data_IF_509635576575
#
_entry.id   IF_509635576575
#
_cell.length_a   1.000
_cell.length_b   1.000
_cell.length_c   1.000
_cell.angle_alpha   90.00
_cell.angle_beta   90.00
_cell.angle_gamma   90.00
#
_symmetry.space_group_name_H-M   'P 1'
#
loop_
_entity.id
_entity.type
_entity.pdbx_description
1 polymer ?
#
# COMPACT_ATOMS: atom_id res chain seq x y z
N UNK A 1 -39.11 -15.77 14.38
CA UNK A 1 -38.04 -16.21 13.99
C UNK A 1 -37.29 -14.09 13.12
N UNK A 2 -37.01 -13.57 14.10
CA UNK A 2 -36.37 -12.34 13.24
C UNK A 2 -35.64 -12.16 12.88
N UNK A 3 -35.29 -11.94 11.55
CA UNK A 3 -33.94 -12.23 10.25
C UNK A 3 -32.96 -10.62 10.80
N UNK A 4 -32.21 -11.30 10.99
CA UNK A 4 -30.81 -10.46 11.63
C UNK A 4 -30.46 -9.49 10.80
N UNK A 5 -30.84 -8.42 10.98
CA UNK A 5 -30.47 -7.19 9.52
C UNK A 5 -28.44 -7.48 9.72
N UNK A 6 -28.07 -8.13 8.25
CA UNK A 6 -26.92 -7.80 8.08
C UNK A 6 -26.27 -6.00 8.21
N UNK A 7 -25.58 -5.59 9.43
CA UNK A 7 -25.23 -4.71 9.30
C UNK A 7 -24.00 -4.34 8.93
N UNK A 8 -23.68 -4.09 7.47
CA UNK A 8 -22.64 -4.08 7.00
C UNK A 8 -21.75 -2.77 7.31
N UNK A 9 -20.79 -2.37 8.24
CA UNK A 9 -20.64 -1.92 8.44
C UNK A 9 -18.82 -1.36 7.33
N UNK A 10 -19.28 -0.61 6.50
CA UNK A 10 -18.15 -0.16 5.55
C UNK A 10 -17.29 1.49 6.01
N UNK A 11 -16.24 0.85 6.56
CA UNK A 11 -15.25 1.94 6.82
C UNK A 11 -14.83 2.74 5.38
N UNK A 12 -15.80 3.68 5.11
CA UNK A 12 -15.30 4.47 3.88
C UNK A 12 -14.72 5.85 4.42
N UNK A 13 -13.58 6.14 3.45
CA UNK A 13 -12.76 7.36 3.88
C UNK A 13 -11.11 7.21 4.16
N UNK A 14 -10.51 7.79 3.69
CA UNK A 14 -9.01 7.70 4.07
C UNK A 14 -8.95 8.30 5.02
N UNK A 15 -7.73 6.91 5.86
CA UNK A 15 -7.68 7.73 7.67
C UNK A 15 -6.67 8.64 7.51
N UNK A 16 -6.70 9.57 8.25
CA UNK A 16 -5.66 10.55 8.40
C UNK A 16 -4.51 10.03 8.47
N UNK A 17 -3.81 8.77 9.25
CA UNK A 17 -3.13 7.79 9.25
C UNK A 17 -2.27 7.34 7.78
N UNK A 18 -3.03 7.32 6.92
CA UNK A 18 -2.30 6.88 5.33
C UNK A 18 -2.31 8.02 4.79
N UNK A 19 -3.02 9.27 4.59
CA UNK A 19 -2.38 10.68 3.98
C UNK A 19 -0.79 10.75 5.03
N UNK A 20 -1.12 10.86 5.95
CA UNK A 20 0.33 11.11 6.93
C UNK A 20 1.71 10.32 6.06
N UNK A 21 1.41 8.78 6.39
CA UNK A 21 1.70 7.89 6.33
C UNK A 21 2.88 8.30 4.66
N UNK A 22 2.04 8.38 3.49
CA UNK A 22 2.14 8.63 2.25
C UNK A 22 2.57 9.73 1.74
N UNK A 23 2.81 10.85 2.82
CA UNK A 23 3.51 12.54 2.61
C UNK A 23 4.36 12.11 3.08
N UNK A 24 4.77 11.54 4.33
CA UNK A 24 5.98 11.24 4.69
C UNK A 24 7.03 10.12 3.40
N UNK A 25 6.20 9.06 3.14
CA UNK A 25 6.91 8.01 2.10
C UNK A 25 7.62 9.48 0.79
N UNK A 26 6.29 9.94 0.54
CA UNK A 26 6.66 10.82 -0.48
C UNK A 26 8.44 12.01 -0.67
N UNK A 27 7.81 12.93 0.96
CA UNK A 27 9.27 13.61 1.20
C UNK A 27 10.49 12.73 1.70
N UNK A 28 10.28 11.33 1.67
CA UNK A 28 11.67 10.55 1.92
C UNK A 28 12.05 9.98 0.40
N UNK A 29 11.30 10.04 -0.32
CA UNK A 29 11.34 9.50 -1.94
C UNK A 29 12.41 10.47 -2.76
N UNK A 30 11.17 12.10 -2.28
CA UNK A 30 11.99 13.14 -3.23
C UNK A 30 13.42 13.17 -2.40
N UNK A 31 13.60 13.66 -1.24
CA UNK A 31 14.94 13.48 -0.80
C UNK A 31 16.11 12.64 -1.34
N UNK A 32 15.57 11.19 -1.40
CA UNK A 32 16.11 10.63 -2.04
C UNK A 32 16.81 10.65 -3.30
N UNK A 33 16.02 10.63 -4.33
CA UNK A 33 16.28 11.45 -5.87
C UNK A 33 16.77 12.39 -6.24
N UNK A 34 16.11 13.72 -5.53
CA UNK A 34 17.38 14.60 -5.55
C UNK A 34 18.61 14.56 -5.07
N UNK A 35 18.55 13.81 -3.77
CA UNK A 35 20.31 13.13 -2.82
C UNK A 35 21.03 12.56 -4.74
N UNK A 36 20.39 11.66 -5.33
CA UNK A 36 20.84 10.79 -5.97
C UNK A 36 21.68 11.75 -7.11
N UNK A 37 20.90 12.84 -7.28
CA UNK A 37 21.26 13.71 -8.51
C UNK A 37 22.50 14.19 -7.80
N UNK A 38 22.58 14.53 -6.95
CA UNK A 38 23.66 15.41 -6.18
C UNK A 38 25.11 14.47 -6.40
N UNK A 39 25.23 13.17 -5.34
CA UNK A 39 25.86 12.40 -5.43
C UNK A 39 26.46 11.93 -6.12
N UNK A 40 25.86 11.26 -7.12
CA UNK A 40 26.03 10.37 -8.51
C UNK A 40 25.41 8.73 -7.23
N UNK A 41 26.66 8.03 -8.14
CA UNK A 41 26.65 6.59 -7.61
C UNK A 41 28.18 5.97 -7.00
N UNK A 42 28.92 6.82 -7.40
CA UNK A 42 30.41 6.54 -6.86
C UNK A 42 30.34 6.45 -5.63
N UNK A 43 31.29 5.65 -4.73
CA UNK A 43 31.93 5.94 -3.47
C UNK A 43 30.91 5.67 -2.64
N UNK A 44 30.07 4.06 -2.89
CA UNK A 44 28.47 4.47 -2.04
C UNK A 44 28.31 4.78 -0.87
N UNK A 45 29.50 4.12 0.46
CA UNK A 45 29.11 3.99 1.59
C UNK A 45 30.19 5.39 2.00
N UNK A 46 30.80 5.67 1.29
CA UNK A 46 32.05 7.18 1.33
C UNK A 46 31.36 7.83 2.33
N UNK A 47 32.13 9.11 2.50
CA UNK A 47 31.65 9.93 3.28
C UNK A 47 32.44 11.28 2.59
N UNK A 48 31.64 11.71 1.48
CA UNK A 48 31.78 13.50 0.85
C UNK A 48 31.67 14.40 1.70
N UNK A 49 32.16 15.50 1.17
CA UNK A 49 31.76 16.95 1.75
C UNK A 49 30.58 17.70 1.16
N UNK A 50 28.98 16.11 0.30
CA UNK A 50 28.19 16.77 -0.59
C UNK A 50 26.99 17.13 0.57
N UNK A 51 26.09 17.55 0.67
CA UNK A 51 25.27 18.25 1.60
C UNK A 51 23.40 18.44 0.74
N UNK A 52 22.67 18.14 1.12
CA UNK A 52 21.36 18.78 0.73
C UNK A 52 20.60 19.13 1.86
N UNK A 53 20.24 20.50 1.72
CA UNK A 53 19.71 21.09 2.99
C UNK A 53 20.51 21.27 4.47
N UNK A 54 21.32 20.80 4.51
CA UNK A 54 22.15 20.99 5.75
C UNK A 54 22.24 19.75 6.25
N UNK A 55 22.14 18.41 5.62
CA UNK A 55 22.13 17.08 5.48
C UNK A 55 23.38 16.55 4.58
N UNK A 56 24.20 15.64 5.12
CA UNK A 56 25.38 15.11 5.21
C UNK A 56 24.50 13.77 4.14
N UNK A 57 25.11 14.10 2.75
CA UNK A 57 24.94 12.83 2.05
C UNK A 57 25.62 12.05 1.35
N UNK A 58 25.17 10.66 1.12
CA UNK A 58 26.47 9.77 0.55
C UNK A 58 25.11 8.94 -0.64
N UNK A 59 25.52 8.13 -1.50
CA UNK A 59 24.58 6.72 -2.31
C UNK A 59 24.20 5.95 -1.26
N UNK A 60 24.42 5.53 -0.41
CA UNK A 60 23.58 4.77 0.25
C UNK A 60 22.65 5.51 1.26
N UNK A 61 22.66 6.35 1.91
CA UNK A 61 21.70 7.16 2.69
C UNK A 61 20.88 7.80 1.97
N UNK A 62 21.05 8.16 0.30
CA UNK A 62 20.22 8.11 -0.32
C UNK A 62 18.99 6.87 -0.82
N UNK A 63 20.03 6.07 -1.22
CA UNK A 63 19.28 4.79 -1.35
C UNK A 63 18.10 4.15 0.07
N UNK A 64 18.77 4.38 1.28
CA UNK A 64 17.62 4.67 2.31
C UNK A 64 16.70 4.98 2.28
N UNK A 65 16.84 6.58 2.11
CA UNK A 65 15.87 7.23 2.07
C UNK A 65 14.69 6.84 0.64
N UNK A 66 14.99 6.24 -0.41
CA UNK A 66 14.45 5.87 -1.70
C UNK A 66 13.57 4.79 -1.20
N UNK A 67 13.78 3.63 -0.18
CA UNK A 67 13.22 2.29 0.15
C UNK A 67 12.29 3.41 1.32
N UNK A 68 12.73 4.17 1.99
CA UNK A 68 11.70 4.33 3.16
C UNK A 68 10.51 5.13 2.67
N UNK A 69 11.27 6.18 1.58
CA UNK A 69 10.04 6.67 0.94
C UNK A 69 9.12 5.64 -0.33
N UNK A 70 9.37 4.57 -0.65
CA UNK A 70 8.72 3.93 -1.45
C UNK A 70 8.16 2.72 -0.06
N UNK A 71 8.70 2.37 0.95
CA UNK A 71 7.53 1.63 1.61
C UNK A 71 6.60 2.69 2.48
N UNK A 72 6.80 4.12 2.80
CA UNK A 72 5.81 4.86 3.13
C UNK A 72 4.76 5.38 1.99
N UNK A 73 4.86 5.19 0.86
CA UNK A 73 3.83 5.22 -0.36
C UNK A 73 2.77 3.86 -0.19
N UNK A 74 3.57 2.85 -0.20
CA UNK A 74 3.00 1.67 -0.48
C UNK A 74 1.89 1.08 0.93
N UNK A 75 2.48 1.31 1.80
CA UNK A 75 2.21 1.04 3.24
C UNK A 75 0.54 1.83 3.22
N UNK A 76 0.67 3.13 3.02
CA UNK A 76 -0.51 3.95 2.98
C UNK A 76 -1.58 3.38 2.57
N UNK A 77 -1.48 2.41 1.69
CA UNK A 77 -3.09 1.68 1.16
C UNK A 77 -3.53 0.89 2.17
N UNK A 78 -3.54 1.35 3.57
CA UNK A 78 -4.02 0.70 4.74
C UNK A 78 -4.22 1.34 6.24
N UNK A 79 -4.99 1.62 6.55
CA UNK A 79 -5.02 2.30 7.87
C UNK A 79 -3.55 0.99 9.18
N UNK A 80 -4.02 0.02 8.73
CA UNK A 80 -2.99 -1.14 9.42
C UNK A 80 -1.34 -1.12 9.18
N UNK A 81 -1.66 -0.79 7.58
CA UNK A 81 -0.25 -0.69 7.00
C UNK A 81 0.51 0.46 7.56
N UNK A 82 -0.03 1.56 7.42
CA UNK A 82 0.49 2.81 7.93
C UNK A 82 1.01 2.79 9.19
N UNK A 83 0.10 2.04 9.93
CA UNK A 83 0.64 2.20 11.25
C UNK A 83 2.35 1.07 11.82
N UNK A 84 2.35 -0.08 10.93
CA UNK A 84 3.34 -0.89 10.80
C UNK A 84 3.98 -0.04 10.07
N UNK A 85 4.14 0.99 9.24
CA UNK A 85 5.34 1.78 8.55
C UNK A 85 5.35 2.91 9.79
N UNK A 86 5.21 3.16 10.29
CA UNK A 86 5.07 4.26 11.60
C UNK A 86 6.07 3.57 12.96
N UNK A 87 5.74 1.86 13.34
CA UNK A 87 6.58 1.24 13.87
C UNK A 87 8.21 1.32 12.89
N UNK A 88 7.86 1.28 12.07
CA UNK A 88 9.27 0.83 11.41
C UNK A 88 10.22 2.14 10.75
N UNK A 89 9.32 3.23 11.30
CA UNK A 89 10.47 4.73 11.48
C UNK A 89 10.96 4.69 13.26
N UNK A 90 10.11 4.39 13.69
CA UNK A 90 10.59 5.03 15.26
C UNK A 90 11.80 3.79 15.30
N UNK A 91 11.58 2.20 15.42
CA UNK A 91 12.51 1.42 15.49
C UNK A 91 13.52 1.64 14.31
N UNK A 92 13.73 2.15 13.15
CA UNK A 92 14.68 2.05 12.28
C UNK A 92 15.30 3.55 12.42
N UNK A 93 14.69 4.66 12.68
CA UNK A 93 15.51 5.74 13.23
C UNK A 93 15.79 6.03 14.43
N UNK A 94 14.99 5.47 15.61
CA UNK A 94 15.54 5.11 17.07
C UNK A 94 17.19 4.53 16.83
N UNK A 95 17.13 3.27 16.08
CA UNK A 95 18.42 2.79 16.11
C UNK A 95 19.25 3.49 15.38
N UNK A 96 19.11 4.27 14.05
CA UNK A 96 20.23 5.08 13.33
C UNK A 96 20.27 6.40 14.07
N UNK A 97 19.70 6.90 14.93
CA UNK A 97 19.67 8.74 15.85
C UNK A 97 20.65 8.00 16.77
N UNK A 98 20.40 6.74 18.02
CA UNK A 98 21.37 6.35 18.78
C UNK A 98 22.61 6.18 18.02
N UNK A 99 23.10 5.32 16.75
CA UNK A 99 23.77 5.24 16.02
C UNK A 99 24.87 6.52 15.74
N UNK A 100 24.09 7.52 15.34
CA UNK A 100 24.59 8.34 14.89
C UNK A 100 25.05 9.80 16.68
N UNK A 101 24.54 9.51 17.02
CA UNK A 101 24.80 10.52 18.23
C UNK A 101 25.99 9.91 19.00
N UNK A 102 26.52 8.68 18.67
CA UNK A 102 27.93 7.78 18.83
C UNK A 102 28.78 8.22 17.77
N UNK A 103 28.87 8.45 16.54
CA UNK A 103 29.80 9.21 15.42
C UNK A 103 29.70 10.19 15.83
N UNK A 104 28.65 11.27 15.93
CA UNK A 104 29.17 13.10 16.42
C UNK A 104 29.75 13.22 18.04
N UNK A 105 29.72 12.07 18.66
CA UNK A 105 30.49 12.19 19.91
C UNK A 105 29.67 12.74 20.68
N UNK A 106 28.31 12.98 21.08
CA UNK A 106 27.39 13.00 22.04
C UNK A 106 27.33 11.45 22.92
N UNK A 107 27.49 10.74 22.61
CA UNK A 107 27.36 9.48 23.09
C UNK A 107 28.90 9.13 23.42
N UNK A 108 29.87 9.52 24.40
CA UNK A 108 31.04 9.02 24.26
C UNK A 108 31.42 7.63 24.27
N UNK A 109 30.91 6.68 24.90
CA UNK A 109 30.83 5.05 24.31
C UNK A 109 30.52 4.52 22.79
N UNK A 110 31.62 4.42 21.76
CA UNK A 110 31.28 3.44 20.45
C UNK A 110 31.50 2.00 20.52
N UNK A 111 31.02 1.04 21.07
CA UNK A 111 31.52 -0.19 21.74
C UNK A 111 31.77 -0.69 19.99
N UNK A 112 31.43 -0.27 18.53
CA UNK A 112 31.02 -0.95 17.06
C UNK A 112 31.72 0.50 16.49
N UNK A 113 32.67 1.25 16.78
CA UNK A 113 33.53 1.91 16.31
C UNK A 113 34.49 1.53 14.80
N UNK A 114 34.60 0.80 14.81
CA UNK A 114 34.98 0.11 13.79
C UNK A 114 33.81 0.17 12.28
N UNK A 115 32.62 0.59 12.54
CA UNK A 115 31.79 0.44 11.70
C UNK A 115 31.93 1.58 10.99
N UNK A 116 32.60 2.52 11.55
CA UNK A 116 32.51 4.57 10.96
C UNK A 116 31.33 4.96 10.79
N UNK A 117 31.26 5.40 9.98
CA UNK A 117 30.06 6.17 9.61
C UNK A 117 29.42 6.26 8.03
N UNK A 118 28.78 4.68 7.85
CA UNK A 118 28.59 4.67 6.22
C UNK A 118 27.34 5.91 5.25
N UNK A 119 26.75 5.87 6.54
CA UNK A 119 25.72 6.83 5.87
C UNK A 119 26.19 8.19 5.66
N UNK A 120 27.10 8.32 5.91
CA UNK A 120 27.87 10.02 6.55
C UNK A 120 26.67 11.10 6.95
N UNK A 121 26.28 10.35 8.34
CA UNK A 121 25.54 11.46 8.94
C UNK A 121 26.63 12.26 9.77
N UNK A 122 25.91 14.07 9.86
CA UNK A 122 26.08 14.77 10.56
C UNK A 122 25.24 14.62 11.42
N UNK A 123 25.46 15.97 12.24
CA UNK A 123 24.61 16.50 13.49
C UNK A 123 23.15 16.65 13.66
N UNK A 124 22.75 17.42 11.93
CA UNK A 124 21.61 17.84 11.27
C UNK A 124 20.75 16.04 11.15
N UNK A 125 21.35 15.90 10.23
CA UNK A 125 21.11 14.47 9.90
C UNK A 125 20.77 13.28 11.56
N UNK A 126 21.37 13.74 12.50
CA UNK A 126 21.18 12.58 13.55
C UNK A 126 19.75 13.35 14.45
N UNK A 127 19.76 14.57 14.04
CA UNK A 127 18.42 15.55 14.83
C UNK A 127 16.98 15.12 13.95
N UNK A 128 17.43 15.40 12.25
CA UNK A 128 16.25 14.72 10.83
C UNK A 128 15.45 13.22 11.36
N UNK A 129 16.48 12.39 12.24
CA UNK A 129 16.64 11.35 12.77
C UNK A 129 15.71 10.87 13.96
N UNK A 130 15.68 11.64 14.89
CA UNK A 130 14.97 11.94 16.51
C UNK A 130 13.36 12.38 16.16
N UNK A 131 13.68 13.37 15.34
CA UNK A 131 12.03 13.69 14.63
C UNK A 131 11.18 12.94 14.11
N UNK A 132 12.01 11.70 13.09
CA UNK A 132 11.56 10.89 12.24
C UNK A 132 10.96 9.51 13.20
N UNK A 133 11.85 9.24 14.41
CA UNK A 133 11.22 8.17 14.81
C UNK A 133 10.30 8.90 15.85
N UNK A 134 10.23 10.02 16.41
CA UNK A 134 8.69 10.55 17.12
C UNK A 134 7.81 10.54 16.19
N UNK A 135 7.76 11.39 15.08
CA UNK A 135 6.49 10.64 14.55
C UNK A 135 6.27 9.56 13.89
N UNK A 136 7.03 8.88 13.62
CA UNK A 136 6.72 7.31 13.37
C UNK A 136 6.25 6.70 14.44
N UNK A 137 6.23 7.06 16.04
CA UNK A 137 5.63 6.54 17.08
C UNK A 137 4.17 7.38 17.14
N UNK A 138 4.47 8.32 16.92
CA UNK A 138 2.60 8.73 16.75
C UNK A 138 1.97 8.19 15.61
N UNK A 139 2.41 8.20 14.42
CA UNK A 139 1.43 7.44 13.09
C UNK A 139 1.47 6.02 13.84
N UNK A 140 2.12 5.40 14.75
CA UNK A 140 2.21 3.96 15.06
C UNK A 140 0.98 3.76 15.85
N UNK A 141 0.85 4.51 17.39
CA UNK A 141 -0.37 4.85 18.44
C UNK A 141 -1.53 5.51 17.74
N UNK A 142 -1.75 6.24 16.43
CA UNK A 142 -2.58 7.22 16.08
C UNK A 142 -3.85 6.25 16.29
N UNK A 143 -5.22 6.98 16.94
CA UNK A 143 -6.36 6.00 16.91
C UNK A 143 -6.87 6.01 15.47
N UNK A 144 -8.20 4.78 14.85
CA UNK A 144 -8.30 4.69 13.76
C UNK A 144 -9.67 5.67 13.89
N UNK A 145 -9.79 6.24 13.26
CA UNK A 145 -11.31 6.85 13.31
C UNK A 145 -12.17 6.51 12.50
N UNK A 146 -13.24 6.26 13.54
CA UNK A 146 -14.94 5.14 12.92
C UNK A 146 -15.88 6.38 12.62
N UNK A 147 -15.63 6.60 11.25
CA UNK A 147 -16.96 7.34 10.82
C UNK A 147 -18.04 6.29 10.41
N UNK A 148 -19.25 6.38 11.57
CA UNK A 148 -20.34 5.25 11.56
C UNK A 148 -21.68 6.05 10.80
N UNK A 149 -21.19 6.01 9.31
CA UNK A 149 -22.40 6.27 8.09
C UNK A 149 -24.05 5.51 9.10
N UNK A 150 -24.72 6.44 9.78
CA UNK A 150 -26.25 6.33 10.39
C UNK A 150 -27.02 6.26 9.13
N UNK A 151 -27.07 4.98 8.45
CA UNK A 151 -28.62 4.98 7.52
C UNK A 151 -29.89 5.38 8.10
N UNK A 152 -30.39 6.77 7.86
CA UNK A 152 -31.63 6.94 8.72
C UNK A 152 -32.22 5.87 8.34
N UNK A 153 -33.19 4.96 8.57
CA UNK A 153 -34.36 4.43 8.55
C UNK A 153 -35.64 5.15 7.72
N UNK A 154 -35.47 4.19 6.25
CA UNK A 154 -36.65 4.77 5.31
C UNK A 154 -37.66 5.49 6.21
N UNK A 155 -37.87 6.62 6.03
CA UNK A 155 -39.31 7.37 6.49
C UNK A 155 -40.19 6.39 6.26
N UNK A 156 -40.89 5.32 6.69
CA UNK A 156 -41.86 4.85 6.45
C UNK A 156 -42.97 5.49 6.21
N UNK A 157 -43.72 5.63 5.14
CA UNK A 157 -45.11 6.49 5.36
C UNK A 157 -46.33 5.74 5.58
N UNK A 158 -46.75 5.40 6.95
CA UNK A 158 -47.65 4.86 7.77
C UNK A 158 -48.55 5.71 8.00
N UNK A 159 -49.61 6.36 6.89
CA UNK A 159 -50.46 6.59 7.38
C UNK A 159 -51.50 6.91 6.15
N UNK A 160 -52.57 5.97 6.22
CA UNK A 160 -53.86 5.93 5.37
C UNK A 160 -54.62 4.19 5.47
N UNK A 161 -54.76 3.85 6.44
CA UNK A 161 -55.90 3.00 6.91
C UNK A 161 -57.36 3.21 6.33
N UNK A 162 -57.93 3.16 5.26
CA UNK A 162 -59.33 3.10 5.40
C UNK A 162 -60.50 2.02 4.55
N UNK A 163 -60.62 1.20 5.95
CA UNK A 163 -62.07 0.10 6.08
C UNK A 163 -62.63 -0.27 4.52
N UNK A 164 -62.80 -1.78 4.76
CA UNK A 164 -64.09 -2.66 4.44
C UNK A 164 -65.15 -2.39 2.95
N UNK A 165 -65.51 -3.09 2.26
CA UNK A 165 -66.34 -4.62 2.68
C UNK A 165 -66.36 -4.98 0.51
N UNK A 166 -66.37 -6.36 0.32
CA UNK A 166 -66.66 -6.87 -0.39
C UNK A 166 -67.73 -7.38 -1.02
N UNK A 167 -68.55 -7.34 -2.28
CA UNK A 167 -69.10 -8.51 -2.08
C UNK A 167 -69.14 -8.84 -4.14
N UNK A 168 -69.16 -10.34 -3.71
CA UNK A 168 -69.83 -11.20 -5.31
C UNK A 168 -69.26 -12.01 -6.09
N UNK A 169 -69.51 -13.17 -6.50
CA UNK A 169 -69.04 -14.18 -7.51
C UNK A 169 -70.17 -13.52 -8.72
N UNK A 170 -69.25 -14.50 -9.98
CA UNK A 170 -69.96 -15.10 -11.24
C UNK A 170 -68.87 -15.55 -12.11
N UNK A 171 -68.83 -17.01 -12.71
CA UNK A 171 -68.22 -17.65 -13.72
C UNK A 171 -68.80 -17.47 -15.19
N UNK A 172 -67.99 -17.97 -15.85
CA UNK A 172 -68.29 -18.35 -17.91
C UNK A 172 -67.94 -17.13 -18.35
N UNK A 173 -67.43 -17.36 -19.81
CA UNK A 173 -67.20 -18.41 -20.42
C UNK A 173 -66.46 -18.24 -21.39
N UNK A 174 -65.62 -18.55 -22.58
CA UNK A 174 -65.16 -19.08 -23.58
C UNK A 174 -65.55 -18.09 -25.22
N UNK A 175 -64.38 -17.37 -25.49
CA UNK A 175 -64.48 -17.46 -27.17
C UNK A 175 -62.95 -17.78 -27.93
N UNK A 176 -63.13 -18.04 -28.74
CA UNK A 176 -61.99 -18.76 -29.62
C UNK A 176 -62.08 -18.62 -30.92
N UNK A 177 -61.48 -18.73 -32.24
CA UNK A 177 -61.19 -17.58 -32.81
C UNK A 177 -61.53 -17.43 -34.35
N UNK A 178 -60.52 -16.81 -35.17
CA UNK A 178 -59.78 -17.82 -35.91
C UNK A 178 -58.45 -17.14 -36.57
N UNK A 179 -57.12 -17.59 -36.61
CA UNK A 179 -56.70 -18.05 -37.52
C UNK A 179 -56.06 -16.97 -38.81
N UNK A 180 -54.52 -17.14 -38.71
CA UNK A 180 -54.28 -17.15 -40.45
C UNK A 180 -52.49 -17.48 -39.98
N UNK A 181 -51.64 -18.37 -40.97
CA UNK A 181 -50.18 -19.01 -41.02
C UNK A 181 -49.07 -18.10 -41.38
N UNK A 182 -48.19 -18.38 -41.11
CA UNK A 182 -47.16 -19.31 -41.75
C UNK A 182 -45.37 -19.30 -40.90
N UNK A 183 -45.41 -20.57 -40.99
CA UNK A 183 -44.03 -20.97 -41.59
C UNK A 183 -43.09 -21.42 -40.61
N UNK A 184 -42.99 -21.91 -39.71
CA UNK A 184 -41.40 -22.97 -38.99
C UNK A 184 -40.21 -23.62 -40.47
N UNK A 185 -39.64 -24.25 -40.02
CA UNK A 185 -38.12 -24.11 -39.18
C UNK A 185 -36.70 -23.95 -40.04
N UNK A 186 -36.21 -24.01 -39.25
CA UNK A 186 -34.72 -25.04 -39.27
C UNK A 186 -33.27 -24.28 -38.27
N UNK A 187 -32.56 -24.97 -37.51
CA UNK A 187 -31.97 -26.06 -37.64
C UNK A 187 -30.46 -26.14 -38.02
N UNK A 188 -29.65 -26.15 -37.09
CA UNK A 188 -28.47 -26.73 -37.69
C UNK A 188 -27.14 -25.53 -36.64
N UNK A 189 -26.45 -26.34 -35.84
CA UNK A 189 -25.75 -27.56 -35.68
C UNK A 189 -23.83 -26.77 -35.85
N UNK A 190 -23.11 -26.99 -34.75
CA UNK A 190 -21.77 -27.28 -35.21
C UNK A 190 -20.81 -26.73 -34.83
N UNK A 191 -19.74 -27.21 -33.99
CA UNK A 191 -18.03 -26.40 -34.10
C UNK A 191 -17.43 -25.63 -33.44
N UNK A 192 -17.26 -26.27 -32.69
CA UNK A 192 -15.56 -25.87 -32.09
C UNK A 192 -14.28 -27.60 -32.75
N UNK A 193 -13.30 -27.28 -33.03
CA UNK A 193 -12.10 -26.20 -32.43
C UNK A 193 -11.22 -25.86 -33.21
N UNK A 194 -10.55 -24.88 -32.98
CA UNK A 194 -8.62 -25.16 -32.96
C UNK A 194 -8.03 -24.27 -32.38
N UNK A 195 -6.83 -24.78 -31.77
CA UNK A 195 -5.46 -24.88 -31.38
C UNK A 195 -4.84 -24.98 -32.29
N UNK A 196 -3.99 -24.68 -32.72
CA UNK A 196 -2.37 -25.00 -32.07
C UNK A 196 -1.16 -24.24 -32.11
N UNK A 197 -0.19 -24.72 -30.55
CA UNK A 197 0.88 -25.03 -31.05
C UNK A 197 2.19 -23.44 -30.55
N UNK A 198 3.00 -23.44 -29.91
CA UNK A 198 4.07 -22.54 -30.26
C UNK A 198 4.93 -22.58 -29.03
N UNK A 199 5.55 -23.66 -28.32
CA UNK A 199 6.65 -23.54 -27.41
C UNK A 199 7.57 -25.01 -27.71
N UNK A 200 9.00 -25.20 -27.38
CA UNK A 200 9.56 -24.41 -26.69
C UNK A 200 11.20 -23.80 -27.66
N UNK A 201 12.14 -22.60 -27.04
CA UNK A 201 13.39 -22.95 -27.27
C UNK A 201 14.15 -22.88 -26.05
N UNK A 202 14.80 -24.24 -25.80
CA UNK A 202 15.93 -24.07 -24.49
C UNK A 202 17.28 -23.82 -25.27
N UNK A 203 17.88 -22.80 -24.99
CA UNK A 203 19.52 -22.90 -25.40
C UNK A 203 20.10 -23.31 -24.12
N UNK A 204 21.57 -23.92 -24.57
CA UNK A 204 22.24 -24.72 -23.75
C UNK A 204 23.55 -23.62 -23.22
N UNK A 205 23.96 -24.44 -22.33
CA UNK A 205 25.10 -23.89 -21.80
C UNK A 205 26.14 -24.02 -22.86
N UNK A 206 27.34 -23.50 -22.05
CA UNK A 206 28.63 -24.62 -22.24
C UNK A 206 29.99 -24.27 -20.64
N UNK A 207 29.78 -25.28 -20.24
CA UNK A 207 30.96 -25.35 -19.21
C UNK A 207 31.83 -24.87 -19.75
N UNK A 208 32.99 -24.35 -18.87
CA UNK A 208 34.33 -24.04 -18.77
C UNK A 208 34.72 -23.15 -17.95
N UNK A 209 35.74 -23.12 -16.68
CA UNK A 209 36.34 -24.17 -16.64
C UNK A 209 37.45 -24.39 -14.96
N UNK A 210 38.31 -25.20 -14.81
CA UNK A 210 38.52 -25.93 -13.97
C UNK A 210 39.98 -25.39 -14.07
N UNK A 211 40.55 -24.48 -12.70
CA UNK A 211 41.86 -24.82 -12.53
C UNK A 211 42.16 -24.73 -11.11
N UNK A 212 42.48 -25.11 -10.42
CA UNK A 212 43.89 -25.58 -9.95
C UNK A 212 44.91 -24.76 -9.54
N UNK A 213 46.27 -25.26 -8.54
CA UNK A 213 47.04 -24.76 -7.61
C UNK A 213 46.90 -23.35 -6.84
N UNK A 214 46.84 -24.04 -5.72
CA UNK A 214 48.21 -24.62 -4.40
C UNK A 214 49.20 -23.27 -4.39
N UNK A 215 48.70 -22.86 -3.28
CA UNK A 215 50.10 -22.58 -2.07
C UNK A 215 49.64 -22.18 -0.74
#
# INVERSE_FOLDING_TARGET
MARSEDTHIRVSGIQPVQVLAGLIGLVYLALGIVGFARTGFSDFAGNPEVMLLGFMINPLHNLVHVVVGVLGIVMASSSATSRIFGWLLFLGFGVVSIWGLMITGIISRNPVSGMGNPLNLNAADNWLHVVSAIVGLVLAVMPARKVAHISSPASTPADATTVSTPPAAAAQTQTMPPVDSTREPAMGADATPTEPSGTPKQHRMPRLGRRSAAH
#
